data_IF_496866964135
#
_entry.id   IF_496866964135
#
_cell.length_a   1.000
_cell.length_b   1.000
_cell.length_c   1.000
_cell.angle_alpha   90.00
_cell.angle_beta   90.00
_cell.angle_gamma   90.00
#
_symmetry.space_group_name_H-M   'P 1'
#
loop_
_entity.id
_entity.type
_entity.pdbx_description
1 polymer ?
#
# COMPACT_ATOMS: atom_id res chain seq x y z
N UNK A 1 -33.29 3.35 -5.38
CA UNK A 1 -32.66 3.62 -4.84
C UNK A 1 -31.18 2.76 -4.96
N UNK A 2 -30.32 3.82 -5.98
CA UNK A 2 -29.05 3.17 -6.47
C UNK A 2 -28.49 3.22 -4.95
N UNK A 3 -27.29 2.40 -4.53
CA UNK A 3 -26.26 1.80 -3.26
C UNK A 3 -25.17 3.07 -4.08
N UNK A 4 -24.92 3.85 -3.82
CA UNK A 4 -24.14 4.50 -3.76
C UNK A 4 -23.35 4.17 -2.88
N UNK A 5 -21.92 3.69 -3.19
CA UNK A 5 -20.88 3.16 -1.69
C UNK A 5 -20.00 4.45 -2.26
N UNK A 6 -19.93 5.18 -1.11
CA UNK A 6 -18.94 5.79 -0.70
C UNK A 6 -17.55 4.85 -0.93
N UNK A 7 -16.82 4.47 -1.99
CA UNK A 7 -15.53 4.35 -2.46
C UNK A 7 -14.50 5.11 -1.81
N UNK A 8 -14.43 4.46 -0.74
CA UNK A 8 -12.94 4.94 0.02
C UNK A 8 -11.97 4.58 -1.03
N UNK A 9 -11.63 5.15 -1.61
CA UNK A 9 -10.21 4.81 -2.93
C UNK A 9 -9.47 3.98 -2.10
N UNK A 10 -8.55 3.05 -2.83
CA UNK A 10 -7.75 2.44 -2.70
C UNK A 10 -6.87 1.47 -1.50
N UNK A 11 -7.44 0.53 -1.35
CA UNK A 11 -6.84 -0.19 -0.32
C UNK A 11 -5.55 -0.73 -1.20
N UNK A 12 -4.82 0.19 -1.41
CA UNK A 12 -3.63 -0.57 -1.34
C UNK A 12 -2.76 -1.13 -0.23
N UNK A 13 -2.01 -1.70 -0.27
CA UNK A 13 -0.95 -2.48 0.92
C UNK A 13 -0.53 -1.58 0.80
N UNK A 14 -0.40 -0.46 1.64
CA UNK A 14 0.40 0.76 2.02
C UNK A 14 1.17 0.57 3.48
N UNK A 15 2.46 0.26 2.37
CA UNK A 15 3.70 -0.12 3.17
C UNK A 15 3.51 1.37 4.65
N UNK A 16 3.73 1.18 5.48
CA UNK A 16 4.01 2.10 6.88
C UNK A 16 5.42 1.64 6.90
N UNK A 17 5.98 3.00 6.62
CA UNK A 17 7.07 2.83 8.12
C UNK A 17 6.87 3.09 9.23
N UNK A 18 7.71 2.74 10.27
CA UNK A 18 7.46 3.15 11.65
C UNK A 18 7.88 4.25 11.59
N UNK A 19 7.91 4.63 12.86
CA UNK A 19 8.48 6.32 13.36
C UNK A 19 9.82 6.58 12.28
N UNK A 20 9.90 7.13 11.19
CA UNK A 20 10.62 7.83 10.29
C UNK A 20 10.66 8.95 10.34
N UNK A 21 11.49 9.74 10.45
CA UNK A 21 11.48 11.43 10.19
C UNK A 21 12.68 11.84 8.90
N UNK A 22 12.61 11.84 7.33
CA UNK A 22 12.97 12.09 6.60
C UNK A 22 13.43 13.26 6.42
N UNK A 23 14.89 13.95 6.10
CA UNK A 23 15.47 14.81 5.74
C UNK A 23 16.07 15.23 4.51
N UNK A 24 15.67 15.87 3.76
CA UNK A 24 16.43 15.94 2.43
C UNK A 24 16.90 17.42 2.75
N UNK A 25 18.35 17.01 2.24
CA UNK A 25 19.02 18.54 1.64
C UNK A 25 19.67 18.95 0.70
N UNK A 26 19.14 19.12 0.00
CA UNK A 26 19.26 20.06 -1.72
C UNK A 26 19.95 20.94 -2.11
N UNK A 27 20.72 20.55 -3.16
CA UNK A 27 21.30 21.91 -3.43
C UNK A 27 20.98 22.85 -4.96
N UNK A 28 20.67 24.01 -4.35
CA UNK A 28 20.38 25.16 -5.21
C UNK A 28 21.43 26.27 -5.46
N UNK A 29 22.53 25.55 -5.29
CA UNK A 29 23.62 26.82 -5.97
C UNK A 29 23.87 26.85 -7.72
N UNK A 30 24.56 27.95 -7.90
CA UNK A 30 24.60 28.54 -9.20
C UNK A 30 25.38 27.00 -10.43
N UNK A 31 25.84 26.42 -9.94
CA UNK A 31 26.64 24.84 -10.59
C UNK A 31 25.33 23.82 -10.71
N UNK A 32 24.64 24.12 -9.91
CA UNK A 32 23.17 22.86 -10.19
C UNK A 32 22.67 23.34 -11.37
N UNK A 33 22.33 24.87 -10.97
CA UNK A 33 21.25 25.16 -12.31
C UNK A 33 19.55 25.16 -12.11
N UNK A 34 18.69 26.07 -12.80
CA UNK A 34 17.49 25.61 -12.43
C UNK A 34 16.76 24.56 -12.62
N UNK A 35 17.17 23.78 -13.91
CA UNK A 35 16.78 22.47 -14.79
C UNK A 35 17.08 21.40 -13.80
N UNK A 36 18.81 21.40 -13.11
CA UNK A 36 18.33 20.15 -12.36
C UNK A 36 18.22 19.97 -10.88
N UNK A 37 18.14 21.47 -10.41
CA UNK A 37 17.42 21.77 -8.92
C UNK A 37 15.51 21.54 -8.98
N UNK A 38 15.35 21.69 -10.13
CA UNK A 38 14.10 21.06 -10.87
C UNK A 38 13.67 19.34 -10.58
N UNK A 39 14.82 18.96 -10.88
CA UNK A 39 15.07 17.21 -10.80
C UNK A 39 15.03 16.79 -9.33
N UNK A 40 16.15 17.60 -8.71
CA UNK A 40 16.14 17.43 -7.50
C UNK A 40 14.35 17.33 -6.79
N UNK A 41 13.36 18.14 -6.69
CA UNK A 41 12.06 18.59 -6.35
C UNK A 41 11.28 17.57 -6.43
N UNK A 42 11.60 17.22 -7.78
CA UNK A 42 10.85 16.26 -8.34
C UNK A 42 11.15 14.59 -7.85
N UNK A 43 12.18 14.46 -7.49
CA UNK A 43 13.25 13.15 -6.79
C UNK A 43 12.52 12.96 -5.09
N UNK A 44 12.59 14.22 -4.85
CA UNK A 44 11.81 14.91 -3.33
C UNK A 44 10.53 14.25 -3.24
N UNK A 45 9.72 14.85 -4.49
CA UNK A 45 8.28 14.29 -4.82
C UNK A 45 8.17 13.11 -4.57
N UNK A 46 8.94 12.40 -5.80
CA UNK A 46 8.72 11.01 -6.50
C UNK A 46 9.11 10.11 -4.77
N UNK A 47 10.31 10.20 -4.23
CA UNK A 47 10.73 9.18 -3.28
C UNK A 47 9.33 9.02 -2.34
N UNK A 48 8.97 10.16 -1.93
CA UNK A 48 7.84 10.46 -0.70
C UNK A 48 6.58 9.72 -1.24
N UNK A 49 6.31 10.13 -2.69
CA UNK A 49 4.80 9.45 -3.11
C UNK A 49 5.25 7.91 -3.30
N UNK A 50 6.32 7.58 -2.99
CA UNK A 50 6.51 6.06 -3.34
C UNK A 50 6.42 5.35 -1.99
N UNK A 51 6.91 5.71 -0.68
CA UNK A 51 6.45 5.79 0.56
C UNK A 51 4.88 5.39 0.84
N UNK A 52 4.41 5.69 0.05
CA UNK A 52 2.78 5.13 0.34
C UNK A 52 2.23 6.70 1.01
N UNK A 53 2.65 6.85 2.62
CA UNK A 53 1.91 7.63 3.30
C UNK A 53 2.60 8.61 4.13
N UNK A 54 2.38 9.78 4.17
CA UNK A 54 2.99 10.47 5.57
C UNK A 54 2.08 10.52 6.37
N UNK A 55 2.90 10.90 7.90
CA UNK A 55 2.34 11.32 8.62
C UNK A 55 1.20 12.68 8.82
N UNK A 56 -0.42 12.40 9.14
CA UNK A 56 -1.28 13.38 8.96
C UNK A 56 -1.13 14.54 10.35
N UNK A 57 -0.32 13.44 11.40
CA UNK A 57 -0.49 15.12 12.45
C UNK A 57 1.24 14.87 12.60
N UNK A 58 2.32 15.89 12.46
CA UNK A 58 3.25 16.11 13.09
C UNK A 58 3.62 15.72 14.44
N UNK A 59 2.80 14.94 15.61
CA UNK A 59 3.07 15.22 16.32
C UNK A 59 2.90 13.42 16.76
N UNK A 60 2.31 12.53 15.94
CA UNK A 60 2.36 11.48 15.80
C UNK A 60 3.56 10.55 16.33
N UNK A 61 2.96 9.90 17.15
CA UNK A 61 4.08 8.49 17.44
C UNK A 61 4.55 7.51 16.25
N UNK A 62 3.95 7.72 15.13
CA UNK A 62 4.11 6.61 13.78
C UNK A 62 3.81 7.19 12.73
N UNK A 63 4.16 6.50 11.43
CA UNK A 63 4.42 7.42 10.36
C UNK A 63 5.80 8.08 9.80
N UNK A 64 5.76 8.24 8.78
CA UNK A 64 6.51 9.51 7.69
C UNK A 64 6.89 10.79 8.02
N UNK A 65 7.73 11.90 8.81
CA UNK A 65 7.29 13.25 8.64
C UNK A 65 8.71 13.08 7.53
N UNK A 66 8.63 14.35 6.87
CA UNK A 66 9.21 15.07 5.58
C UNK A 66 9.85 16.15 5.98
N UNK A 67 10.43 16.54 6.19
CA UNK A 67 11.67 18.09 5.54
C UNK A 67 12.43 18.40 4.83
N UNK A 68 12.49 19.21 3.92
CA UNK A 68 13.56 19.85 3.21
C UNK A 68 14.28 20.74 3.19
N UNK A 69 15.42 21.02 3.40
CA UNK A 69 16.37 22.29 3.38
C UNK A 69 17.09 22.72 2.18
N UNK A 70 16.57 23.34 1.55
CA UNK A 70 17.29 23.97 -0.09
C UNK A 70 18.71 24.98 0.47
N UNK A 71 19.53 24.96 -0.25
CA UNK A 71 20.60 26.13 0.49
C UNK A 71 21.29 26.20 -0.91
N UNK A 72 22.11 27.15 -0.97
CA UNK A 72 23.05 27.81 -1.61
C UNK A 72 24.77 28.57 -1.17
N UNK A 73 24.72 29.90 -0.46
CA UNK A 73 25.67 30.61 0.20
C UNK A 73 25.21 30.72 0.95
N UNK A 74 26.06 31.61 2.00
CA UNK A 74 26.13 32.05 2.90
C UNK A 74 24.61 32.60 3.92
N UNK A 75 23.61 32.04 4.34
CA UNK A 75 22.57 32.61 4.65
C UNK A 75 21.54 32.33 4.23
N UNK A 76 21.47 31.91 3.06
CA UNK A 76 20.42 31.54 2.25
C UNK A 76 20.01 29.78 2.26
N UNK A 77 19.40 29.61 3.36
CA UNK A 77 18.90 28.53 3.79
C UNK A 77 17.32 28.33 4.15
N UNK A 78 16.70 27.59 2.68
CA UNK A 78 15.31 27.56 3.16
C UNK A 78 15.01 26.06 3.61
N UNK A 79 13.45 26.17 4.43
CA UNK A 79 13.35 25.08 4.94
C UNK A 79 11.84 24.94 5.40
N UNK A 80 11.26 23.50 4.70
CA UNK A 80 10.19 23.12 5.08
C UNK A 80 10.36 21.81 6.34
N UNK A 81 10.00 22.61 7.53
CA UNK A 81 10.47 22.01 8.56
C UNK A 81 9.42 20.73 9.20
N UNK A 82 10.24 19.69 9.21
CA UNK A 82 9.05 18.14 9.65
C UNK A 82 8.04 18.16 10.71
N UNK A 83 8.17 19.14 11.11
CA UNK A 83 6.69 19.42 12.23
C UNK A 83 5.95 20.29 11.63
N UNK A 84 6.10 21.26 10.54
CA UNK A 84 5.19 22.26 9.72
C UNK A 84 3.84 21.52 10.28
N UNK A 85 2.53 22.20 10.77
CA UNK A 85 1.46 21.84 11.09
C UNK A 85 0.56 21.99 9.32
N UNK A 86 1.29 22.56 8.30
CA UNK A 86 0.57 23.16 6.91
C UNK A 86 0.80 21.26 6.07
N UNK A 87 2.14 20.66 6.69
CA UNK A 87 2.35 19.61 5.80
C UNK A 87 1.51 18.24 6.05
N UNK A 88 0.23 18.08 6.24
CA UNK A 88 -0.19 17.35 7.10
C UNK A 88 -1.21 16.26 5.76
N UNK A 89 -0.50 16.26 4.84
CA UNK A 89 -0.81 15.37 2.98
C UNK A 89 0.20 15.41 2.17
N UNK A 90 -0.03 14.81 1.22
CA UNK A 90 1.08 14.45 0.11
C UNK A 90 1.11 15.46 -0.54
N UNK A 91 0.05 16.34 -0.88
CA UNK A 91 -0.56 17.50 -1.58
C UNK A 91 0.00 18.49 -0.93
N UNK A 92 -0.12 18.89 -0.10
CA UNK A 92 0.48 19.82 0.63
C UNK A 92 2.19 19.96 0.73
N UNK A 93 2.40 18.34 1.01
CA UNK A 93 4.27 18.88 1.36
C UNK A 93 4.25 18.84 -0.87
N UNK A 94 3.78 18.02 -1.47
CA UNK A 94 4.32 18.76 -2.87
C UNK A 94 4.05 19.97 -3.40
N UNK A 95 3.12 20.62 -3.12
CA UNK A 95 2.74 22.56 -3.42
C UNK A 95 4.20 23.03 -2.67
N UNK A 96 4.51 22.32 -1.23
CA UNK A 96 5.65 22.91 -0.48
C UNK A 96 6.94 23.08 -1.10
N UNK A 97 7.30 21.95 -1.65
CA UNK A 97 8.15 21.29 -2.16
C UNK A 97 8.74 22.34 -3.51
N UNK A 98 7.71 22.23 -4.49
CA UNK A 98 7.50 23.37 -5.53
C UNK A 98 7.69 24.62 -5.35
N UNK A 99 7.33 25.18 -4.62
CA UNK A 99 7.15 27.04 -4.06
C UNK A 99 8.77 27.05 -3.93
N UNK A 100 9.39 25.92 -3.59
CA UNK A 100 10.92 26.43 -3.32
C UNK A 100 11.23 27.29 -4.50
N UNK A 101 12.38 28.46 -4.36
CA UNK A 101 12.72 28.92 -6.12
C UNK A 101 14.19 28.99 -5.48
N UNK A 102 14.74 28.16 -6.96
CA UNK A 102 16.27 28.08 -7.00
C UNK A 102 17.37 29.80 -6.36
N UNK A 103 17.66 29.53 -5.41
CA UNK A 103 18.32 30.80 -4.71
C UNK A 103 19.78 31.03 -5.81
N UNK A 104 20.56 30.10 -6.66
CA UNK A 104 21.51 29.94 -7.21
C UNK A 104 22.83 30.96 -6.50
N UNK A 105 24.05 31.32 -6.67
CA UNK A 105 24.98 31.72 -5.91
C UNK A 105 26.11 30.27 -5.42
N UNK A 106 26.87 30.45 -4.56
CA UNK A 106 28.02 29.15 -4.05
C UNK A 106 27.69 28.09 -3.33
N UNK A 107 28.06 27.25 -2.73
CA UNK A 107 27.73 25.53 -2.09
C UNK A 107 28.22 25.72 -1.07
N UNK A 108 27.33 25.97 0.24
CA UNK A 108 27.80 26.33 1.51
C UNK A 108 27.20 25.00 2.23
N UNK A 109 27.83 23.62 1.65
CA UNK A 109 27.05 22.22 2.27
C UNK A 109 27.22 22.01 3.55
N UNK A 110 28.81 22.18 4.07
CA UNK A 110 28.45 21.98 5.55
C UNK A 110 27.80 23.13 6.73
N UNK A 111 27.73 24.12 6.20
CA UNK A 111 26.90 25.42 7.00
C UNK A 111 25.34 25.00 7.01
N UNK A 112 24.84 24.14 5.35
CA UNK A 112 23.68 23.42 5.42
C UNK A 112 23.34 21.88 6.15
N UNK A 113 24.13 21.27 6.49
CA UNK A 113 23.59 20.17 6.86
C UNK A 113 24.10 20.76 8.86
N UNK A 114 25.03 22.19 9.16
CA UNK A 114 24.54 22.00 10.18
C UNK A 114 23.47 22.61 11.06
N UNK A 115 22.63 23.65 9.72
CA UNK A 115 21.10 24.09 9.68
C UNK A 115 20.37 23.36 9.82
N UNK A 116 20.67 22.00 8.77
CA UNK A 116 19.84 20.96 8.79
C UNK A 116 19.69 19.92 10.28
N UNK A 117 20.40 20.04 11.01
CA UNK A 117 20.88 19.72 11.97
C UNK A 117 20.01 20.62 13.34
N UNK A 118 20.47 21.76 13.14
CA UNK A 118 19.47 22.53 14.01
C UNK A 118 18.30 22.97 14.34
N UNK A 119 17.57 22.57 13.06
CA UNK A 119 16.41 23.35 12.88
C UNK A 119 15.28 22.42 12.37
N UNK A 120 16.04 21.09 11.80
CA UNK A 120 14.60 19.98 11.74
C UNK A 120 14.79 18.91 12.44
N UNK A 121 16.08 18.54 12.74
CA UNK A 121 16.37 17.53 13.93
C UNK A 121 16.65 17.78 15.16
N UNK A 122 17.62 18.77 15.57
CA UNK A 122 17.79 18.87 16.92
C UNK A 122 16.69 19.23 17.56
N UNK A 123 15.86 18.40 18.91
CA UNK A 123 15.05 18.77 19.50
C UNK A 123 13.18 18.88 18.65
N UNK A 124 13.43 18.22 17.37
CA UNK A 124 11.92 18.32 16.73
C UNK A 124 12.13 16.44 16.35
N UNK A 125 13.08 16.00 16.26
CA UNK A 125 12.95 14.26 16.37
C UNK A 125 11.71 14.25 16.88
N UNK A 126 11.20 12.72 16.77
CA UNK A 126 10.62 11.62 17.65
C UNK A 126 11.96 11.26 18.60
N UNK A 127 11.28 10.60 19.75
CA UNK A 127 12.25 10.10 20.38
C UNK A 127 12.36 8.53 19.93
N UNK A 128 11.60 7.75 19.64
CA UNK A 128 11.36 6.53 18.92
C UNK A 128 11.12 6.31 17.92
N UNK A 129 12.03 7.69 16.61
CA UNK A 129 12.33 7.98 15.68
C UNK A 129 13.37 7.49 14.92
N UNK A 130 13.92 6.75 13.95
CA UNK A 130 14.93 6.81 13.15
C UNK A 130 15.13 8.09 12.43
N UNK A 131 16.19 8.95 12.32
CA UNK A 131 16.18 10.09 11.54
C UNK A 131 17.23 9.85 10.10
N UNK A 132 16.33 9.81 9.12
CA UNK A 132 17.22 9.81 7.62
C UNK A 132 17.30 10.97 6.93
N UNK A 133 18.74 11.15 6.60
CA UNK A 133 18.87 12.27 5.74
C UNK A 133 19.74 12.27 4.61
N UNK A 134 19.10 12.54 3.71
CA UNK A 134 19.56 12.80 2.20
C UNK A 134 20.11 13.70 2.35
N UNK A 135 21.46 13.70 1.42
CA UNK A 135 22.22 14.97 0.85
C UNK A 135 22.30 14.66 -0.65
N UNK A 136 21.83 15.62 -1.50
CA UNK A 136 22.09 15.98 -2.90
C UNK A 136 22.76 16.97 -3.42
N UNK A 137 24.15 16.96 -3.84
CA UNK A 137 24.92 18.08 -4.14
C UNK A 137 26.15 17.59 -5.07
N UNK A 138 26.81 18.11 -5.73
CA UNK A 138 27.90 17.18 -6.71
C UNK A 138 29.12 17.37 -5.99
N UNK A 139 29.16 17.44 -4.75
CA UNK A 139 30.34 17.29 -3.54
C UNK A 139 31.39 18.31 -3.43
N UNK A 140 30.95 19.55 -3.83
CA UNK A 140 32.01 20.66 -3.82
C UNK A 140 31.05 22.01 -3.07
N UNK A 141 32.11 22.30 -2.51
CA UNK A 141 31.41 23.20 -1.38
C UNK A 141 32.73 24.85 -1.42
N UNK A 142 31.94 25.89 -1.06
CA UNK A 142 32.89 26.88 -1.02
C UNK A 142 33.85 26.87 0.19
N UNK A 143 35.05 27.02 -0.21
CA UNK A 143 36.24 27.26 0.64
C UNK A 143 36.35 28.61 1.80
N UNK A 144 35.26 29.47 1.80
CA UNK A 144 34.66 30.13 2.61
C UNK A 144 33.71 29.56 3.67
N UNK A 145 32.90 28.52 3.71
CA UNK A 145 32.53 28.01 4.40
C UNK A 145 33.31 26.66 5.26
N UNK A 146 32.45 25.99 6.91
CA UNK A 146 33.70 25.84 8.05
C UNK A 146 33.39 24.03 7.23
N UNK A 147 34.33 23.59 6.97
CA UNK A 147 34.85 22.22 6.56
C UNK A 147 34.68 21.13 7.84
N UNK A 148 34.54 22.11 8.97
CA UNK A 148 34.27 21.07 10.26
C UNK A 148 33.23 20.97 10.47
N UNK A 149 32.40 21.52 9.74
CA UNK A 149 30.83 21.09 9.98
C UNK A 149 30.40 19.78 9.05
N UNK A 150 30.94 19.37 8.54
CA UNK A 150 31.02 18.22 7.04
C UNK A 150 30.67 16.56 8.14
N UNK A 151 31.14 16.90 9.38
CA UNK A 151 30.94 15.60 10.30
C UNK A 151 29.56 15.85 11.32
N UNK A 152 28.90 17.04 10.72
CA UNK A 152 28.09 17.41 12.14
C UNK A 152 27.00 16.61 12.48
N UNK A 153 26.42 15.83 11.53
CA UNK A 153 25.33 14.98 11.25
C UNK A 153 25.94 13.59 11.58
N UNK A 154 27.32 13.68 12.30
CA UNK A 154 27.78 12.03 12.53
C UNK A 154 27.68 11.55 14.14
N UNK A 155 27.59 12.49 15.19
CA UNK A 155 27.61 12.32 16.84
C UNK A 155 26.40 12.29 17.08
N UNK A 156 25.26 11.77 16.32
CA UNK A 156 23.74 11.18 16.57
C UNK A 156 23.64 9.10 16.09
N UNK A 157 23.57 8.56 16.89
CA UNK A 157 23.33 7.37 16.20
C UNK A 157 21.89 7.03 16.16
N UNK A 158 21.32 7.98 16.20
CA UNK A 158 20.03 7.88 15.58
C UNK A 158 19.90 8.80 14.16
N UNK A 159 20.72 9.36 13.90
CA UNK A 159 20.98 9.80 12.46
C UNK A 159 21.77 8.91 11.38
N UNK A 160 20.94 8.80 10.23
CA UNK A 160 21.84 8.05 9.10
C UNK A 160 21.38 8.92 7.97
N UNK A 161 23.06 9.51 7.50
CA UNK A 161 23.14 9.98 6.54
C UNK A 161 23.54 9.30 5.08
N UNK A 162 22.69 9.64 3.96
CA UNK A 162 23.08 9.19 2.50
C UNK A 162 22.70 10.02 2.08
N UNK A 163 24.47 9.98 0.80
CA UNK A 163 24.85 11.14 0.68
C UNK A 163 24.96 10.60 -1.24
N UNK A 164 24.06 11.49 -2.21
CA UNK A 164 23.86 11.32 -4.05
C UNK A 164 24.62 12.18 -4.32
N UNK A 165 25.78 11.96 -4.63
CA UNK A 165 26.66 12.83 -5.40
C UNK A 165 26.84 12.82 -7.22
N UNK A 166 26.26 13.54 -7.39
CA UNK A 166 25.63 14.14 -9.02
C UNK A 166 27.32 14.87 -9.61
N UNK A 167 27.52 14.23 -10.67
CA UNK A 167 28.65 14.76 -11.35
C UNK A 167 28.22 15.95 -12.27
N UNK A 168 29.15 16.89 -12.21
CA UNK A 168 29.39 18.28 -12.86
C UNK A 168 29.36 17.96 -14.22
N UNK A 169 28.89 19.42 -14.88
CA UNK A 169 29.19 19.53 -15.95
C UNK A 169 30.08 19.63 -16.70
N UNK A 170 31.79 19.44 -16.02
CA UNK A 170 33.02 19.27 -16.06
C UNK A 170 33.96 17.78 -16.12
N UNK A 171 33.12 16.73 -15.50
CA UNK A 171 33.51 15.26 -15.99
C UNK A 171 34.76 14.98 -14.61
N UNK A 172 34.88 15.70 -13.78
CA UNK A 172 36.21 15.84 -12.72
C UNK A 172 35.15 14.62 -12.09
N UNK A 173 35.69 13.93 -11.35
CA UNK A 173 35.35 12.90 -10.08
C UNK A 173 35.27 13.29 -8.97
N UNK A 174 33.31 12.85 -8.70
CA UNK A 174 33.22 13.54 -7.17
C UNK A 174 34.49 13.63 -6.34
N UNK A 175 34.53 14.70 -5.52
CA UNK A 175 35.49 14.81 -4.48
C UNK A 175 34.77 13.71 -3.14
N UNK A 176 35.15 12.35 -3.57
CA UNK A 176 35.26 11.18 -2.88
C UNK A 176 35.05 11.53 -1.17
N UNK A 177 36.29 12.23 -0.87
CA UNK A 177 36.73 12.32 0.41
C UNK A 177 35.65 13.11 0.80
N UNK A 178 34.77 14.47 0.68
CA UNK A 178 33.86 15.24 1.03
C UNK A 178 32.54 14.57 1.23
N UNK A 179 32.06 14.02 0.31
CA UNK A 179 30.56 13.02 0.30
C UNK A 179 31.19 12.01 1.22
N UNK A 180 32.02 11.39 1.87
CA UNK A 180 32.61 10.38 2.57
C UNK A 180 33.08 11.09 4.03
N UNK A 181 32.98 12.05 3.73
CA UNK A 181 32.81 12.75 5.39
C UNK A 181 31.28 13.42 5.69
N UNK A 182 30.38 13.43 4.80
CA UNK A 182 28.72 13.46 5.04
C UNK A 182 28.32 12.73 5.17
N UNK A 183 28.27 11.25 4.99
CA UNK A 183 28.09 10.22 5.15
C UNK A 183 28.63 9.40 6.66
N UNK A 184 29.80 9.75 7.41
CA UNK A 184 30.32 9.65 8.14
C UNK A 184 31.41 8.60 8.11
N UNK A 185 31.87 8.87 6.99
CA UNK A 185 32.64 7.73 6.50
C UNK A 185 32.16 6.32 6.25
N UNK A 186 31.63 6.02 5.65
CA UNK A 186 30.33 4.69 5.24
C UNK A 186 30.55 5.59 3.86
N UNK A 187 31.30 4.59 3.11
CA UNK A 187 31.50 4.82 2.03
C UNK A 187 29.97 3.92 0.92
N UNK A 188 29.65 3.05 1.23
CA UNK A 188 28.19 2.37 1.11
C UNK A 188 27.15 2.96 1.21
N UNK A 189 26.93 4.54 2.07
CA UNK A 189 26.63 5.44 1.83
C UNK A 189 26.49 6.37 0.71
N UNK A 190 27.57 6.28 -0.21
CA UNK A 190 27.56 7.21 -1.53
C UNK A 190 27.07 6.67 -2.45
N UNK A 191 26.16 7.26 -3.29
CA UNK A 191 25.33 7.09 -4.19
C UNK A 191 25.77 7.91 -5.20
N UNK A 192 26.99 7.26 -5.87
CA UNK A 192 27.35 8.25 -6.78
C UNK A 192 26.53 8.34 -8.41
N UNK A 193 26.44 9.55 -9.14
CA UNK A 193 25.29 9.38 -9.86
C UNK A 193 25.79 10.38 -11.25
N UNK A 194 25.76 10.36 -12.65
CA UNK A 194 26.75 10.82 -13.86
C UNK A 194 25.49 12.18 -13.75
N UNK A 195 24.67 12.19 -13.49
CA UNK A 195 23.35 13.00 -14.06
C UNK A 195 22.03 12.75 -13.72
N UNK A 196 21.88 14.66 -13.43
CA UNK A 196 20.13 15.00 -12.48
C UNK A 196 19.09 13.99 -12.39
N UNK A 197 19.21 13.44 -14.10
CA UNK A 197 18.09 12.67 -14.65
C UNK A 197 17.80 11.28 -14.38
N UNK A 198 19.06 10.93 -13.57
CA UNK A 198 18.96 9.71 -12.78
C UNK A 198 18.22 9.56 -12.06
N UNK A 199 18.22 10.73 -10.80
CA UNK A 199 17.57 11.12 -9.78
C UNK A 199 15.59 10.29 -10.14
N UNK A 200 15.75 10.72 -11.08
CA UNK A 200 13.92 10.53 -11.31
C UNK A 200 13.93 9.50 -11.69
N UNK A 201 14.72 7.92 -11.91
CA UNK A 201 14.51 6.86 -12.89
C UNK A 201 13.65 6.30 -11.54
N UNK A 202 13.11 5.29 -11.72
CA UNK A 202 11.61 4.33 -11.08
C UNK A 202 12.80 3.44 -10.66
N UNK A 203 13.77 2.76 -11.44
CA UNK A 203 14.73 1.77 -10.74
C UNK A 203 15.20 2.32 -9.06
N UNK A 204 15.64 4.20 -9.90
CA UNK A 204 16.51 4.58 -8.58
C UNK A 204 15.25 5.01 -7.18
N UNK A 205 14.43 5.54 -7.68
CA UNK A 205 13.50 6.07 -6.61
C UNK A 205 12.93 4.36 -5.76
N UNK A 206 12.85 2.93 -6.22
CA UNK A 206 12.47 2.05 -5.48
C UNK A 206 13.81 1.88 -5.02
N UNK A 207 15.04 1.88 -5.13
CA UNK A 207 16.24 1.70 -4.16
C UNK A 207 16.17 2.78 -3.16
N UNK A 208 15.50 3.73 -3.30
CA UNK A 208 15.29 5.12 -1.98
C UNK A 208 14.51 4.23 -1.39
N UNK A 209 13.38 3.99 -1.64
CA UNK A 209 11.97 3.39 -1.33
C UNK A 209 12.88 2.82 0.39
N UNK A 210 13.49 1.71 -0.02
CA UNK A 210 13.97 0.74 0.59
C UNK A 210 15.35 1.01 1.65
N UNK A 211 15.80 2.69 1.50
CA UNK A 211 17.23 2.99 2.12
C UNK A 211 16.13 3.81 2.89
N UNK A 212 15.07 4.62 2.68
CA UNK A 212 14.60 5.48 3.27
C UNK A 212 13.28 4.57 4.67
N UNK A 213 12.91 3.07 3.90
CA UNK A 213 11.93 2.11 4.67
C UNK A 213 12.34 1.05 4.70
N UNK A 214 13.42 0.21 5.20
CA UNK A 214 14.30 -0.98 5.44
C UNK A 214 13.34 -1.58 5.93
N UNK A 215 12.26 -1.76 6.78
CA UNK A 215 11.29 -2.47 7.54
C UNK A 215 9.71 -1.64 7.31
N UNK A 216 9.34 -1.70 6.06
CA UNK A 216 7.89 -1.56 6.28
C UNK A 216 6.98 -2.43 7.17
N UNK A 217 6.23 -1.94 7.46
CA UNK A 217 4.63 -2.45 8.52
C UNK A 217 3.98 -2.28 7.15
N UNK A 218 3.61 -3.75 6.46
CA UNK A 218 2.36 -3.48 5.75
C UNK A 218 0.92 -3.75 6.15
N UNK A 219 0.11 -2.55 5.95
CA UNK A 219 -0.80 -2.50 6.82
C UNK A 219 -1.96 -3.47 5.85
N UNK A 220 -2.14 -4.58 5.94
CA UNK A 220 -3.06 -5.13 5.66
C UNK A 220 -4.28 -4.79 5.21
N UNK A 221 -5.31 -4.62 3.90
CA UNK A 221 -6.07 -4.52 3.66
C UNK A 221 -7.22 -5.13 4.40
N UNK A 222 -8.46 -4.00 4.37
CA UNK A 222 -9.24 -4.58 5.60
C UNK A 222 -8.90 -4.13 6.96
N UNK A 223 -8.30 -3.31 7.37
CA UNK A 223 -7.69 -2.94 8.81
C UNK A 223 -8.96 -1.70 9.02
N UNK A 224 -9.60 -1.83 10.37
CA UNK A 224 -10.78 -0.76 10.43
C UNK A 224 -11.72 -1.15 9.73
N UNK A 225 -12.09 -1.64 9.05
CA UNK A 225 -13.41 -2.48 8.31
C UNK A 225 -13.94 -3.27 8.98
N UNK A 226 -14.74 -3.88 9.84
CA UNK A 226 -15.37 -5.15 9.76
C UNK A 226 -15.89 -5.70 8.60
N UNK A 227 -15.14 -6.77 8.12
CA UNK A 227 -15.62 -7.54 6.98
C UNK A 227 -16.30 -9.29 7.58
N UNK A 228 -17.68 -10.07 7.00
CA UNK A 228 -17.43 -11.12 6.80
C UNK A 228 -17.53 -11.50 5.47
N UNK A 229 -16.42 -12.20 5.18
CA UNK A 229 -16.41 -12.48 3.64
C UNK A 229 -16.40 -13.92 3.69
N UNK A 230 -17.45 -14.31 2.83
CA UNK A 230 -18.29 -15.43 2.64
C UNK A 230 -17.93 -16.12 1.07
N UNK A 231 -17.29 -17.02 0.79
CA UNK A 231 -16.92 -17.65 -0.51
C UNK A 231 -17.85 -18.51 -0.76
N UNK A 232 -18.94 -18.59 -1.75
CA UNK A 232 -19.29 -19.49 -2.27
C UNK A 232 -18.75 -20.07 -3.67
N UNK A 233 -18.28 -21.54 -3.93
CA UNK A 233 -17.94 -21.57 -4.35
C UNK A 233 -18.30 -22.90 -5.14
N UNK A 234 -18.51 -22.57 -6.54
CA UNK A 234 -19.48 -23.70 -7.27
C UNK A 234 -18.40 -25.17 -7.93
N UNK A 235 -18.89 -25.99 -7.13
CA UNK A 235 -18.47 -27.17 -7.06
C UNK A 235 -19.12 -28.15 -8.35
N UNK A 236 -19.63 -27.37 -9.54
CA UNK A 236 -19.82 -28.04 -10.74
C UNK A 236 -18.96 -28.46 -11.43
N UNK A 237 -19.56 -30.14 -12.35
CA UNK A 237 -18.19 -30.67 -13.24
C UNK A 237 -17.67 -29.45 -14.51
N UNK A 238 -18.45 -28.45 -14.83
CA UNK A 238 -17.92 -27.19 -15.84
C UNK A 238 -16.73 -26.61 -15.40
N UNK A 239 -16.72 -26.30 -13.97
CA UNK A 239 -15.43 -25.62 -12.85
C UNK A 239 -14.18 -26.65 -13.59
N UNK A 240 -14.73 -27.82 -12.95
CA UNK A 240 -13.01 -28.43 -13.68
C UNK A 240 -12.23 -28.86 -12.44
N UNK A 241 -11.70 -29.95 -12.03
CA UNK A 241 -10.74 -29.36 -10.82
C UNK A 241 -9.76 -29.18 -11.09
N UNK A 242 -9.19 -28.43 -12.20
CA UNK A 242 -8.05 -27.73 -12.25
C UNK A 242 -8.04 -26.54 -11.79
N UNK A 243 -9.39 -25.83 -12.50
CA UNK A 243 -9.61 -24.64 -11.59
C UNK A 243 -9.74 -24.45 -10.51
N UNK A 244 -10.52 -25.98 -9.70
CA UNK A 244 -10.88 -25.99 -8.41
C UNK A 244 -9.18 -25.90 -7.75
N UNK A 245 -8.24 -26.38 -8.15
CA UNK A 245 -6.78 -26.47 -7.66
C UNK A 245 -6.55 -24.78 -7.58
N UNK A 246 -6.77 -23.72 -8.42
CA UNK A 246 -6.25 -22.38 -8.39
C UNK A 246 -7.08 -22.06 -7.37
N UNK A 247 -8.70 -21.67 -7.62
CA UNK A 247 -9.22 -22.01 -6.15
C UNK A 247 -8.90 -21.99 -4.87
N UNK A 248 -8.25 -22.99 -4.64
CA UNK A 248 -7.78 -23.04 -3.51
C UNK A 248 -6.38 -22.34 -3.13
N UNK A 249 -5.58 -21.94 -3.98
CA UNK A 249 -4.55 -21.21 -3.98
C UNK A 249 -4.85 -19.91 -4.10
N UNK A 250 -5.78 -19.42 -4.50
CA UNK A 250 -6.42 -18.27 -4.79
C UNK A 250 -6.71 -17.13 -2.97
N UNK A 251 -7.47 -18.96 -2.75
CA UNK A 251 -8.38 -18.45 -1.45
C UNK A 251 -7.28 -18.65 -0.19
N UNK A 252 -5.89 -19.31 -0.43
CA UNK A 252 -5.12 -19.43 0.16
C UNK A 252 -4.12 -18.04 0.65
N UNK A 253 -3.80 -17.71 -0.43
CA UNK A 253 -3.28 -16.25 -1.00
C UNK A 253 -4.11 -15.16 -0.02
N UNK A 254 -5.47 -14.79 -0.23
CA UNK A 254 -6.56 -13.79 0.40
C UNK A 254 -6.41 -14.48 1.92
N UNK A 255 -6.27 -15.58 1.97
CA UNK A 255 -6.68 -15.12 4.01
C UNK A 255 -5.11 -15.18 4.15
N UNK A 256 -4.49 -15.18 3.62
CA UNK A 256 -2.69 -14.30 4.10
C UNK A 256 -2.68 -13.30 3.81
N UNK A 257 -3.51 -12.86 2.88
CA UNK A 257 -3.19 -11.28 2.36
C UNK A 257 -4.26 -10.33 3.14
N UNK A 258 -5.32 -10.81 3.48
CA UNK A 258 -5.99 -10.07 4.14
C UNK A 258 -6.06 -9.50 5.97
N UNK A 259 -6.25 -8.98 6.33
CA UNK A 259 -6.26 -8.04 8.15
C UNK A 259 -7.39 -9.11 8.39
N UNK A 260 -7.47 -10.62 8.92
CA UNK A 260 -8.03 -11.07 9.69
C UNK A 260 -8.16 -10.61 11.41
N UNK A 261 -9.28 -10.89 12.05
CA UNK A 261 -9.37 -10.23 13.10
C UNK A 261 -8.32 -11.30 14.18
N UNK A 262 -8.08 -10.50 15.54
CA UNK A 262 -7.33 -11.43 16.16
C UNK A 262 -7.63 -12.01 17.09
N UNK A 263 -9.16 -11.58 17.58
CA UNK A 263 -9.84 -12.66 18.67
C UNK A 263 -10.94 -12.44 17.90
N UNK A 264 -12.32 -13.02 18.84
CA UNK A 264 -13.43 -13.24 18.37
C UNK A 264 -14.34 -12.25 18.69
N UNK A 265 -14.00 -10.98 19.62
CA UNK A 265 -13.94 -9.39 20.29
C UNK A 265 -13.61 -8.78 19.38
N UNK A 266 -12.43 -8.76 17.72
CA UNK A 266 -12.29 -7.68 16.77
C UNK A 266 -13.25 -7.36 16.15
N UNK A 267 -13.56 -5.92 16.32
CA UNK A 267 -14.64 -5.02 15.32
C UNK A 267 -14.21 -4.65 14.75
N UNK A 268 -12.78 -4.71 14.32
CA UNK A 268 -11.82 -4.06 12.92
C UNK A 268 -11.37 -4.47 11.96
N UNK A 269 -11.80 -5.56 11.98
CA UNK A 269 -10.95 -6.37 11.32
C UNK A 269 -12.16 -7.79 10.20
N UNK A 270 -11.19 -8.43 9.36
CA UNK A 270 -11.84 -9.45 8.56
C UNK A 270 -12.64 -11.22 9.13
N UNK A 271 -13.63 -11.64 8.78
CA UNK A 271 -13.17 -12.76 9.08
C UNK A 271 -14.18 -13.87 7.75
N UNK A 272 -13.66 -14.51 7.93
CA UNK A 272 -13.71 -15.63 6.41
C UNK A 272 -14.49 -17.21 6.61
N UNK A 273 -15.56 -17.44 5.51
CA UNK A 273 -16.40 -17.95 5.78
C UNK A 273 -16.04 -18.68 4.18
N UNK A 274 -16.16 -19.93 4.08
CA UNK A 274 -15.87 -20.89 2.95
C UNK A 274 -16.89 -21.59 2.90
N UNK A 275 -17.89 -21.99 2.04
CA UNK A 275 -18.85 -23.13 1.29
C UNK A 275 -18.63 -22.93 0.00
N UNK A 276 -18.73 -24.59 -0.47
CA UNK A 276 -18.88 -25.32 -1.95
C UNK A 276 -20.44 -26.06 -2.21
N UNK A 277 -20.96 -25.46 -2.99
CA UNK A 277 -22.46 -25.42 -3.67
C UNK A 277 -22.64 -26.26 -4.37
N UNK A 278 -23.21 -27.16 -5.00
CA UNK A 278 -23.91 -27.90 -6.19
C UNK A 278 -25.16 -27.84 -6.42
N UNK A 279 -26.21 -28.80 -6.80
CA UNK A 279 -27.36 -29.19 -7.15
C UNK A 279 -28.16 -28.95 -5.75
N UNK A 280 -28.98 -28.28 -5.36
CA UNK A 280 -30.37 -27.86 -4.87
C UNK A 280 -30.15 -27.65 -3.21
N UNK A 281 -29.47 -28.90 -2.58
CA UNK A 281 -29.35 -29.81 -1.73
C UNK A 281 -27.96 -30.50 -1.34
N UNK A 282 -27.20 -29.63 -2.19
CA UNK A 282 -25.44 -30.39 -1.85
C UNK A 282 -24.56 -28.76 -1.61
N UNK A 283 -24.78 -28.96 -0.13
CA UNK A 283 -23.87 -27.31 0.11
C UNK A 283 -23.00 -28.37 1.00
N UNK A 284 -21.91 -27.72 1.27
CA UNK A 284 -20.71 -28.32 1.91
C UNK A 284 -19.67 -27.05 2.52
N UNK A 285 -20.36 -27.01 3.68
CA UNK A 285 -19.60 -25.84 4.35
C UNK A 285 -18.27 -26.40 4.67
N UNK A 286 -17.08 -25.50 4.21
CA UNK A 286 -15.82 -25.58 4.26
C UNK A 286 -15.27 -25.74 6.28
N UNK A 287 -15.91 -24.46 5.99
CA UNK A 287 -15.95 -23.57 7.22
C UNK A 287 -16.77 -22.50 7.79
N UNK A 288 -17.01 -22.11 8.64
CA UNK A 288 -17.96 -21.20 9.24
C UNK A 288 -16.81 -20.14 9.25
N UNK A 289 -17.60 -18.64 9.54
CA UNK A 289 -16.84 -17.49 10.17
C UNK A 289 -16.41 -17.50 11.25
N UNK A 290 -14.97 -17.67 10.76
CA UNK A 290 -13.58 -17.74 11.77
C UNK A 290 -12.40 -16.59 11.03
N UNK A 291 -11.37 -16.37 11.96
CA UNK A 291 -10.29 -15.25 12.18
C UNK A 291 -9.15 -16.30 12.38
N UNK A 292 -9.40 -17.67 12.52
CA UNK A 292 -8.22 -18.75 12.51
C UNK A 292 -7.86 -19.25 11.41
N UNK A 293 -6.50 -19.07 11.24
CA UNK A 293 -5.38 -19.26 9.95
C UNK A 293 -5.10 -20.64 10.16
N UNK A 294 -5.26 -21.54 11.12
CA UNK A 294 -5.52 -23.10 10.52
C UNK A 294 -6.56 -23.75 10.30
N UNK A 295 -7.76 -23.02 11.01
CA UNK A 295 -9.22 -23.50 10.51
C UNK A 295 -9.46 -23.12 8.85
N UNK A 296 -8.72 -21.96 8.44
CA UNK A 296 -8.83 -21.82 7.30
C UNK A 296 -8.09 -22.44 6.64
N UNK A 297 -6.55 -22.69 6.73
CA UNK A 297 -5.74 -23.27 6.17
C UNK A 297 -6.04 -25.04 5.68
N UNK A 298 -6.77 -25.48 7.00
CA UNK A 298 -6.75 -26.78 7.13
C UNK A 298 -8.95 -27.16 6.51
N UNK A 299 -9.56 -26.00 6.10
CA UNK A 299 -10.76 -26.08 5.78
C UNK A 299 -10.25 -26.22 4.01
N UNK A 300 -9.78 -25.34 3.38
CA UNK A 300 -9.53 -25.21 2.19
C UNK A 300 -8.49 -26.22 1.54
N UNK A 301 -7.66 -26.93 2.25
CA UNK A 301 -6.80 -28.04 1.67
C UNK A 301 -7.77 -29.27 1.74
N UNK A 302 -8.65 -29.52 3.17
CA UNK A 302 -9.52 -30.59 2.60
C UNK A 302 -10.26 -30.45 1.87
N UNK A 303 -11.15 -29.60 1.47
CA UNK A 303 -12.40 -29.24 0.60
C UNK A 303 -12.42 -30.50 -0.23
N UNK A 304 -13.47 -30.82 -0.45
CA UNK A 304 -13.58 -31.92 -1.21
C UNK A 304 -14.17 -31.05 -2.88
N UNK A 305 -13.75 -31.69 -3.98
CA UNK A 305 -14.52 -31.40 -5.69
C UNK A 305 -16.14 -32.22 -5.69
N UNK A 306 -17.05 -31.77 -5.63
CA UNK A 306 -18.31 -32.02 -5.82
C UNK A 306 -19.04 -33.04 -7.02
N UNK A 307 -17.91 -32.34 -7.80
CA UNK A 307 -18.45 -32.75 -9.78
C UNK A 307 -20.00 -33.05 -9.84
N UNK A 308 -20.61 -32.05 -9.19
CA UNK A 308 -21.83 -31.71 -9.38
C UNK A 308 -22.99 -30.64 -10.10
N UNK A 309 -24.09 -30.90 -10.36
CA UNK A 309 -24.44 -29.33 -11.31
C UNK A 309 -24.66 -27.98 -10.36
N UNK A 310 -24.81 -27.11 -11.06
CA UNK A 310 -24.49 -25.49 -10.18
C UNK A 310 -26.16 -24.91 -9.77
N UNK A 311 -26.41 -24.71 -8.81
CA UNK A 311 -27.96 -24.09 -8.52
C UNK A 311 -27.44 -23.17 -7.12
N UNK A 312 -27.10 -22.01 -7.94
CA UNK A 312 -26.79 -20.82 -7.10
C UNK A 312 -27.58 -20.57 -5.78
N UNK A 313 -28.91 -19.98 -6.40
CA UNK A 313 -30.23 -19.96 -5.77
C UNK A 313 -30.32 -20.18 -4.68
N UNK A 314 -30.44 -21.88 -4.06
CA UNK A 314 -30.68 -22.43 -2.90
C UNK A 314 -28.85 -22.34 -2.27
N UNK A 315 -28.02 -22.01 -2.19
CA UNK A 315 -27.00 -21.99 -1.83
C UNK A 315 -26.61 -20.15 -1.30
N UNK A 316 -27.22 -19.41 -1.75
CA UNK A 316 -27.48 -18.30 -1.62
C UNK A 316 -28.49 -18.07 -0.14
N UNK A 317 -29.94 -18.76 -0.24
CA UNK A 317 -30.59 -18.99 0.89
C UNK A 317 -29.77 -19.32 1.98
N UNK A 318 -28.76 -20.69 1.41
CA UNK A 318 -28.46 -21.61 2.51
C UNK A 318 -27.24 -21.03 3.87
N UNK A 319 -26.21 -20.32 2.45
CA UNK A 319 -25.51 -19.21 3.22
C UNK A 319 -26.15 -18.08 4.24
N UNK A 320 -27.04 -17.31 3.68
CA UNK A 320 -27.62 -16.25 4.62
C UNK A 320 -28.57 -17.08 5.95
N UNK A 321 -28.89 -18.64 5.44
CA UNK A 321 -29.59 -19.06 7.02
C UNK A 321 -28.30 -19.73 7.92
N UNK A 322 -27.84 -20.01 7.51
CA UNK A 322 -26.72 -20.92 8.26
C UNK A 322 -25.06 -20.13 8.71
N UNK A 323 -24.61 -19.57 7.93
CA UNK A 323 -23.00 -18.65 7.56
C UNK A 323 -23.88 -17.54 8.56
N UNK A 324 -24.90 -16.42 8.14
CA UNK A 324 -24.73 -15.15 8.84
C UNK A 324 -25.34 -15.60 9.73
N UNK A 325 -27.04 -16.07 9.81
CA UNK A 325 -27.72 -16.44 10.85
C UNK A 325 -28.69 -15.19 10.82
N UNK A 326 -29.94 -15.50 11.64
CA UNK A 326 -31.01 -14.66 11.15
C UNK A 326 -31.88 -14.21 13.16
N UNK A 327 -32.04 -12.78 12.91
CA UNK A 327 -32.45 -12.82 14.22
C UNK A 327 -31.72 -13.60 16.12
N UNK A 328 -31.91 -13.89 16.68
CA UNK A 328 -31.21 -14.31 17.92
C UNK A 328 -30.09 -15.40 17.31
N UNK A 329 -30.35 -15.84 16.21
CA UNK A 329 -29.00 -17.01 16.09
C UNK A 329 -28.22 -16.02 15.16
N UNK A 330 -28.09 -14.86 14.68
CA UNK A 330 -27.24 -14.22 14.34
C UNK A 330 -25.35 -14.50 14.69
N UNK A 331 -24.67 -15.00 13.31
CA UNK A 331 -23.64 -15.35 13.70
C UNK A 331 -22.37 -14.03 13.86
N UNK A 332 -23.45 -13.00 12.94
CA UNK A 332 -22.32 -11.96 12.50
C UNK A 332 -22.41 -10.90 13.61
N UNK A 333 -20.86 -9.86 13.37
CA UNK A 333 -21.15 -8.95 14.43
C UNK A 333 -21.96 -7.67 13.47
N UNK A 334 -22.20 -7.28 14.73
CA UNK A 334 -23.81 -6.07 14.92
C UNK A 334 -23.17 -4.90 13.36
N UNK A 335 -21.92 -4.61 13.62
CA UNK A 335 -21.54 -3.42 12.50
C UNK A 335 -20.62 -4.04 11.04
N UNK A 336 -20.85 -4.96 11.04
CA UNK A 336 -19.83 -5.71 9.77
C UNK A 336 -20.53 -5.57 8.75
N UNK A 337 -19.59 -5.39 7.64
CA UNK A 337 -20.50 -5.79 5.90
C UNK A 337 -20.45 -7.03 6.01
N UNK A 338 -21.49 -7.17 4.96
CA UNK A 338 -21.51 -8.81 4.34
C UNK A 338 -21.00 -8.81 3.24
N UNK A 339 -20.23 -9.62 3.06
CA UNK A 339 -19.69 -9.43 1.37
C UNK A 339 -19.83 -10.92 0.92
N UNK A 340 -20.47 -11.69 0.01
CA UNK A 340 -20.31 -12.58 -0.64
C UNK A 340 -20.11 -12.43 -2.01
N UNK A 341 -18.63 -13.40 -1.64
CA UNK A 341 -17.72 -13.81 -3.41
C UNK A 341 -18.23 -15.03 -3.92
N UNK A 342 -18.58 -14.62 -4.64
CA UNK A 342 -19.12 -16.34 -6.17
C UNK A 342 -18.18 -16.46 -6.80
N UNK A 343 -17.26 -17.72 -6.58
CA UNK A 343 -16.41 -18.31 -7.81
C UNK A 343 -17.26 -19.24 -8.75
N UNK A 344 -17.35 -19.30 -9.61
CA UNK A 344 -18.43 -20.20 -10.95
C UNK A 344 -18.00 -19.63 -12.02
N UNK A 345 -18.03 -20.67 -12.99
CA UNK A 345 -18.21 -20.29 -14.18
C UNK A 345 -19.12 -19.50 -15.28
N UNK A 346 -19.45 -19.63 -13.92
CA UNK A 346 -21.30 -18.17 -15.14
C UNK A 346 -21.96 -19.08 -15.15
N UNK A 347 -22.28 -20.35 -15.39
CA UNK A 347 -23.63 -21.18 -15.62
C UNK A 347 -24.25 -22.06 -14.54
N UNK A 348 -25.71 -21.42 -13.93
CA UNK A 348 -26.23 -21.95 -12.49
C UNK A 348 -27.67 -22.13 -13.20
N UNK A 349 -28.43 -23.01 -12.68
CA UNK A 349 -30.00 -23.32 -12.48
C UNK A 349 -30.37 -21.51 -12.30
N UNK A 350 -31.47 -20.95 -12.88
CA UNK A 350 -32.00 -19.39 -12.73
C UNK A 350 -33.21 -19.76 -12.46
N UNK A 351 -34.14 -20.78 -11.88
CA UNK A 351 -35.39 -20.62 -11.39
C UNK A 351 -35.66 -20.16 -10.20
N UNK A 352 -34.52 -19.97 -8.86
CA UNK A 352 -34.79 -19.60 -7.77
C UNK A 352 -33.43 -18.10 -7.45
N UNK A 353 -33.01 -18.04 -8.65
CA UNK A 353 -32.35 -16.73 -8.30
C UNK A 353 -32.91 -15.41 -8.40
N UNK A 354 -34.17 -15.35 -8.67
CA UNK A 354 -34.73 -14.04 -8.15
C UNK A 354 -34.74 -13.87 -6.88
N UNK A 355 -35.43 -15.11 -5.84
CA UNK A 355 -35.55 -14.89 -4.70
C UNK A 355 -34.89 -14.81 -4.24
N UNK A 356 -33.69 -15.11 -4.55
CA UNK A 356 -31.94 -15.48 -3.72
C UNK A 356 -31.29 -14.02 -3.69
N UNK A 357 -31.61 -13.45 -4.85
CA UNK A 357 -31.16 -11.94 -4.94
C UNK A 357 -31.86 -11.09 -4.24
N UNK A 358 -33.56 -11.33 -4.22
CA UNK A 358 -34.04 -10.36 -3.13
C UNK A 358 -33.76 -10.61 -1.68
N UNK A 359 -33.63 -12.00 -1.62
CA UNK A 359 -32.77 -12.58 0.19
C UNK A 359 -31.76 -11.66 0.12
N UNK A 360 -30.98 -11.78 -0.60
CA UNK A 360 -29.00 -10.81 -0.83
C UNK A 360 -29.71 -9.79 -0.11
N UNK A 361 -30.18 -8.83 -1.04
CA UNK A 361 -30.99 -7.58 -0.75
C UNK A 361 -31.42 -6.81 0.74
N UNK A 362 -32.57 -7.66 0.75
CA UNK A 362 -32.83 -7.89 2.68
C UNK A 362 -31.97 -8.14 3.40
N UNK A 363 -30.86 -9.21 3.17
CA UNK A 363 -29.96 -9.04 4.24
C UNK A 363 -28.54 -8.15 4.64
N UNK A 364 -28.66 -7.08 3.21
CA UNK A 364 -27.94 -6.17 3.08
C UNK A 364 -26.35 -6.78 2.65
N UNK A 365 -26.27 -7.85 1.94
CA UNK A 365 -25.37 -8.39 1.45
C UNK A 365 -24.97 -7.42 -0.01
N UNK A 366 -23.61 -7.20 0.10
CA UNK A 366 -22.45 -6.76 -0.74
C UNK A 366 -22.13 -7.97 -1.68
N UNK A 367 -22.37 -8.30 -2.97
CA UNK A 367 -21.85 -9.25 -3.80
C UNK A 367 -20.94 -9.05 -4.71
N UNK A 368 -20.12 -10.18 -5.04
CA UNK A 368 -18.82 -9.81 -5.60
C UNK A 368 -19.07 -11.79 -6.60
N UNK A 369 -18.61 -11.15 -8.07
CA UNK A 369 -18.28 -12.34 -8.49
C UNK A 369 -17.10 -12.48 -9.77
N UNK A 370 -16.21 -13.63 -9.01
CA UNK A 370 -15.27 -13.94 -10.06
C UNK A 370 -15.26 -15.62 -10.89
N UNK A 371 -15.78 -14.93 -12.19
CA UNK A 371 -15.94 -15.74 -13.12
C UNK A 371 -15.17 -16.29 -14.09
N UNK A 372 -15.20 -17.44 -14.94
CA UNK A 372 -14.20 -17.61 -15.61
C UNK A 372 -14.57 -18.57 -16.84
N UNK A 373 -13.86 -18.47 -18.16
CA UNK A 373 -14.51 -19.49 -19.02
C UNK A 373 -14.77 -17.96 -19.76
N UNK A 374 -14.85 -18.93 -21.48
CA UNK A 374 -15.47 -17.95 -22.46
C UNK A 374 -17.07 -17.85 -22.86
N UNK A 375 -17.61 -18.51 -22.35
CA UNK A 375 -19.06 -19.00 -22.63
C UNK A 375 -19.45 -18.88 -20.88
N UNK A 376 -19.98 -17.47 -20.65
CA UNK A 376 -20.42 -16.96 -19.90
C UNK A 376 -21.23 -16.40 -19.73
N UNK A 377 -22.34 -16.84 -18.81
CA UNK A 377 -23.65 -16.44 -18.95
C UNK A 377 -23.98 -15.05 -18.17
N UNK A 378 -23.24 -13.76 -19.14
CA UNK A 378 -23.64 -12.37 -18.46
C UNK A 378 -24.90 -11.94 -17.85
N UNK A 379 -25.98 -12.76 -18.00
CA UNK A 379 -27.43 -12.04 -17.23
C UNK A 379 -27.40 -12.75 -15.96
N UNK A 380 -26.88 -13.69 -15.75
CA UNK A 380 -26.78 -14.66 -14.17
C UNK A 380 -25.36 -13.54 -13.69
N UNK A 381 -24.28 -13.63 -14.19
CA UNK A 381 -23.47 -12.68 -13.37
C UNK A 381 -24.04 -11.56 -12.96
N UNK A 382 -24.52 -10.50 -13.65
CA UNK A 382 -24.68 -9.01 -13.78
C UNK A 382 -26.36 -8.92 -12.26
N UNK A 383 -26.73 -10.42 -12.24
CA UNK A 383 -28.04 -10.61 -11.40
C UNK A 383 -27.65 -10.89 -10.34
N UNK A 384 -26.10 -11.58 -10.58
CA UNK A 384 -25.98 -11.99 -9.02
C UNK A 384 -24.47 -10.41 -8.24
N UNK A 385 -24.14 -9.62 -9.24
CA UNK A 385 -23.49 -9.08 -9.21
C UNK A 385 -24.55 -7.67 -8.63
N UNK A 386 -25.82 -7.92 -8.60
CA UNK A 386 -26.85 -7.07 -7.61
C UNK A 386 -27.10 -5.65 -8.99
N UNK A 387 -26.17 -5.58 -10.33
CA UNK A 387 -26.52 -4.94 -11.14
C UNK A 387 -24.98 -4.23 -12.00
N UNK A 388 -24.24 -4.27 -10.07
CA UNK A 388 -22.82 -3.15 -10.30
C UNK A 388 -21.66 -3.99 -11.31
N UNK A 389 -21.19 -3.88 -11.99
CA UNK A 389 -20.72 -4.28 -13.25
C UNK A 389 -19.29 -4.13 -12.78
N UNK A 390 -18.68 -3.32 -11.75
CA UNK A 390 -17.38 -3.19 -11.58
C UNK A 390 -17.23 -4.50 -10.68
N UNK A 391 -17.72 -4.72 -9.60
CA UNK A 391 -18.06 -6.25 -8.83
C UNK A 391 -17.87 -7.50 -9.75
N UNK A 392 -18.07 -7.51 -11.09
CA UNK A 392 -17.51 -8.76 -11.67
C UNK A 392 -16.42 -8.69 -12.42
N UNK A 393 -15.53 -10.13 -11.61
CA UNK A 393 -14.27 -9.77 -12.11
C UNK A 393 -14.20 -11.62 -12.93
N UNK A 394 -13.97 -11.41 -14.21
CA UNK A 394 -13.76 -12.22 -15.27
C UNK A 394 -12.51 -12.22 -15.88
N UNK A 395 -11.97 -12.96 -16.23
CA UNK A 395 -10.68 -14.14 -16.30
C UNK A 395 -10.37 -15.13 -17.27
N UNK A 396 -9.53 -15.19 -18.18
CA UNK A 396 -9.81 -16.70 -18.79
C UNK A 396 -9.73 -17.60 -18.20
N UNK A 397 -8.98 -17.81 -17.43
CA UNK A 397 -8.17 -19.06 -16.63
C UNK A 397 -8.50 -18.62 -15.28
N UNK A 398 -8.72 -19.32 -13.80
CA UNK A 398 -8.51 -19.42 -12.15
C UNK A 398 -7.27 -18.61 -12.15
N UNK A 399 -6.26 -19.40 -12.68
CA UNK A 399 -4.76 -19.17 -12.07
C UNK A 399 -4.58 -17.65 -12.65
N UNK A 400 -5.31 -17.27 -13.89
CA UNK A 400 -4.93 -15.33 -13.35
C UNK A 400 -5.34 -14.29 -12.01
N UNK A 401 -6.49 -14.93 -12.04
CA UNK A 401 -6.85 -14.05 -10.30
C UNK A 401 -5.47 -14.38 -9.09
N UNK A 402 -4.52 -15.04 -9.18
CA UNK A 402 -3.87 -15.37 -7.92
C UNK A 402 -2.30 -13.91 -8.97
N UNK A 403 -2.19 -13.30 -9.71
CA UNK A 403 -1.41 -12.85 -10.75
C UNK A 403 -1.79 -11.35 -9.46
N UNK A 404 -0.78 -11.08 -9.47
CA UNK A 404 -0.55 -9.42 -8.61
C UNK A 404 -1.75 -8.82 -9.15
N UNK A 405 -1.92 -8.07 -10.27
CA UNK A 405 -2.78 -7.23 -10.75
C UNK A 405 -4.11 -7.20 -10.55
N UNK A 406 -5.17 -8.84 -10.93
CA UNK A 406 -6.01 -9.30 -10.69
C UNK A 406 -6.29 -9.59 -9.08
N UNK A 407 -5.27 -10.04 -8.29
CA UNK A 407 -5.67 -10.68 -6.73
C UNK A 407 -5.64 -8.34 -6.02
N UNK A 408 -4.69 -7.80 -6.66
CA UNK A 408 -4.59 -6.86 -5.47
C UNK A 408 -6.13 -5.79 -5.83
N UNK A 409 -6.72 -5.89 -7.11
CA UNK A 409 -7.80 -5.36 -7.09
C UNK A 409 -9.02 -6.02 -6.51
N UNK A 410 -9.14 -7.20 -6.42
CA UNK A 410 -9.78 -7.94 -5.82
C UNK A 410 -9.51 -7.72 -4.90
N UNK A 411 -8.59 -7.98 -3.64
CA UNK A 411 -8.49 -7.59 -2.41
C UNK A 411 -8.78 -5.76 -2.03
N UNK A 412 -8.63 -5.08 -3.23
CA UNK A 412 -9.06 -3.70 -2.81
C UNK A 412 -10.50 -3.62 -2.67
N UNK A 413 -11.17 -4.01 -3.72
CA UNK A 413 -12.79 -4.42 -3.78
C UNK A 413 -13.40 -4.94 -2.73
N UNK A 414 -12.45 -6.00 -1.74
CA UNK A 414 -13.64 -6.35 -0.75
C UNK A 414 -13.25 -5.73 0.52
N UNK A 415 -12.13 -4.83 0.35
CA UNK A 415 -12.05 -4.25 2.12
C UNK A 415 -12.10 -3.02 2.63
#
# INVERSE_FOLDING_TARGET
MGYIRETCGCCDCEKHCGAVDIVFVIDSSESVGMTNFTLEQNFVINSINKLGSLASDPMSTTGTRVGVVQYSHNGTFEAIRINDPNINSMSAFKTAVKNLQWIAGGTFTPSALKYAYDTLIKGTRRANARVSVVVITDGRYDKRDDDNLLTVLCGDDNVVVTAIGVGDMFHKREEDETLNSIVCNKKERVIPMQRYSDLVADEFIERMEKVLCPDPVIVSPCVHRPVELVFLLDGSERLGPRNFQHVREFLTKVAFSLGLAESSKDHMRARLALMEFGKENENHLAFALTHDHAVIADGVARLPYMDSSSSVGPAIIYAINNILGRGNARLTRRNAEFSFVFITDGYTETETLEEAISAMRNAQVVSTVLATGSDVDETVLKKLAMGDRDAIFKEKDFSEFTKSRVFDRFIQWVC
#
